data_IF_473071616723
#
_entry.id   IF_473071616723
#
_cell.length_a   1.000
_cell.length_b   1.000
_cell.length_c   1.000
_cell.angle_alpha   90.00
_cell.angle_beta   90.00
_cell.angle_gamma   90.00
#
_symmetry.space_group_name_H-M   'P 1'
#
loop_
_entity.id
_entity.type
_entity.pdbx_description
1 polymer ?
2 non-polymer ?
3 non-polymer ?
4 non-polymer ?
5 water ?
#
# COMPACT_ATOMS: atom_id res chain seq x y z
N UNK A 1 -11.34 -11.18 23.73
CA UNK A 1 -10.75 -11.80 22.51
C UNK A 1 -9.84 -10.79 21.81
N UNK A 2 -8.77 -11.26 21.19
CA UNK A 2 -7.84 -10.35 20.53
C UNK A 2 -8.43 -9.92 19.17
N UNK A 3 -7.91 -8.78 18.71
CA UNK A 3 -8.31 -8.29 17.38
C UNK A 3 -7.44 -9.06 16.39
N UNK A 4 -8.00 -9.84 15.48
CA UNK A 4 -7.22 -10.61 14.53
C UNK A 4 -6.90 -9.75 13.30
N UNK A 5 -5.62 -9.60 13.00
CA UNK A 5 -5.20 -8.73 11.90
C UNK A 5 -4.48 -9.61 10.88
N UNK A 6 -4.79 -9.41 9.59
CA UNK A 6 -4.08 -10.12 8.54
C UNK A 6 -3.54 -9.01 7.60
N UNK A 7 -2.25 -9.05 7.37
CA UNK A 7 -1.58 -8.01 6.60
C UNK A 7 -0.84 -8.64 5.42
N UNK A 8 -1.06 -8.10 4.21
CA UNK A 8 -0.27 -8.60 3.09
C UNK A 8 1.04 -7.83 2.86
N UNK A 9 2.05 -8.49 2.27
CA UNK A 9 3.31 -7.81 1.96
C UNK A 9 4.11 -7.38 3.18
N UNK A 10 4.47 -8.37 4.01
CA UNK A 10 5.17 -8.07 5.26
C UNK A 10 6.68 -8.33 5.23
N UNK A 11 7.27 -8.58 4.06
CA UNK A 11 8.69 -8.88 4.03
C UNK A 11 9.56 -7.65 4.25
N UNK A 12 9.01 -6.45 4.06
CA UNK A 12 9.79 -5.23 4.27
C UNK A 12 8.84 -4.03 4.40
N UNK A 13 9.45 -2.87 4.60
CA UNK A 13 8.67 -1.65 4.60
C UNK A 13 7.49 -1.55 5.53
N UNK A 14 6.46 -0.84 5.04
CA UNK A 14 5.31 -0.56 5.85
C UNK A 14 4.68 -1.80 6.45
N UNK A 15 4.54 -2.87 5.62
CA UNK A 15 3.87 -4.05 6.16
C UNK A 15 4.70 -4.72 7.28
N UNK A 16 6.00 -4.82 7.08
CA UNK A 16 6.82 -5.39 8.17
C UNK A 16 6.69 -4.55 9.43
N UNK A 17 6.85 -3.21 9.31
CA UNK A 17 6.81 -2.40 10.54
C UNK A 17 5.45 -2.38 11.17
N UNK A 18 4.35 -2.37 10.39
CA UNK A 18 3.02 -2.41 10.96
C UNK A 18 2.77 -3.71 11.73
N UNK A 19 3.15 -4.82 11.11
CA UNK A 19 2.96 -6.12 11.74
C UNK A 19 3.69 -6.19 13.11
N UNK A 20 4.92 -5.73 13.19
CA UNK A 20 5.61 -5.80 14.51
C UNK A 20 5.11 -4.75 15.47
N UNK A 21 4.66 -3.60 14.94
CA UNK A 21 4.03 -2.61 15.82
C UNK A 21 2.79 -3.18 16.49
N UNK A 22 1.92 -3.84 15.72
CA UNK A 22 0.71 -4.42 16.30
C UNK A 22 1.01 -5.60 17.21
N UNK A 23 1.90 -6.48 16.77
CA UNK A 23 2.13 -7.68 17.59
C UNK A 23 2.79 -7.31 18.92
N UNK A 24 3.61 -6.26 18.92
CA UNK A 24 4.29 -5.89 20.16
C UNK A 24 3.52 -4.86 20.98
N UNK A 25 2.31 -4.51 20.59
CA UNK A 25 1.56 -3.53 21.39
C UNK A 25 1.59 -3.90 22.86
N UNK A 26 1.87 -2.94 23.73
CA UNK A 26 1.86 -3.21 25.18
C UNK A 26 0.59 -3.86 25.66
N UNK A 27 -0.58 -3.51 25.16
CA UNK A 27 -1.86 -4.11 25.58
C UNK A 27 -2.11 -5.54 25.16
N UNK A 28 -1.30 -6.11 24.26
CA UNK A 28 -1.49 -7.45 23.72
C UNK A 28 -2.89 -7.63 23.15
N UNK A 29 -3.43 -6.61 22.50
CA UNK A 29 -4.72 -6.51 21.89
C UNK A 29 -4.84 -7.26 20.56
N UNK A 30 -3.72 -7.34 19.86
CA UNK A 30 -3.71 -7.89 18.51
C UNK A 30 -3.05 -9.23 18.31
N UNK A 31 -3.60 -10.03 17.40
CA UNK A 31 -3.02 -11.30 16.97
C UNK A 31 -2.69 -11.04 15.49
N UNK A 32 -1.43 -11.04 15.11
CA UNK A 32 -1.17 -10.66 13.70
C UNK A 32 -0.72 -11.83 12.84
N UNK A 33 -1.35 -11.93 11.65
CA UNK A 33 -0.96 -12.85 10.62
C UNK A 33 -0.22 -12.02 9.56
N UNK A 34 1.09 -12.11 9.59
CA UNK A 34 1.95 -11.38 8.66
C UNK A 34 2.17 -12.28 7.45
N UNK A 35 1.63 -11.86 6.30
CA UNK A 35 1.72 -12.68 5.11
C UNK A 35 2.76 -12.14 4.16
N UNK A 36 3.36 -13.11 3.47
CA UNK A 36 4.50 -12.81 2.60
C UNK A 36 4.41 -13.64 1.33
N UNK A 37 4.83 -13.05 0.20
CA UNK A 37 4.81 -13.81 -1.05
C UNK A 37 5.69 -15.04 -0.99
N UNK A 38 6.91 -14.83 -0.49
CA UNK A 38 7.88 -15.89 -0.41
C UNK A 38 8.38 -16.04 1.05
N UNK A 39 8.17 -17.21 1.64
CA UNK A 39 8.66 -17.37 3.04
C UNK A 39 10.14 -17.22 3.18
N UNK A 40 11.01 -17.36 2.20
CA UNK A 40 12.43 -17.14 2.31
C UNK A 40 12.76 -15.67 2.68
N UNK A 41 11.82 -14.74 2.54
CA UNK A 41 12.10 -13.35 2.89
C UNK A 41 11.63 -12.99 4.30
N UNK A 42 11.28 -13.95 5.14
CA UNK A 42 10.76 -13.60 6.47
C UNK A 42 11.78 -13.26 7.55
N UNK A 43 13.06 -13.33 7.29
CA UNK A 43 14.09 -13.09 8.33
C UNK A 43 14.03 -11.71 8.91
N UNK A 44 13.89 -10.65 8.09
CA UNK A 44 13.87 -9.29 8.65
C UNK A 44 12.69 -9.09 9.58
N UNK A 45 11.56 -9.67 9.17
CA UNK A 45 10.36 -9.61 9.99
C UNK A 45 10.64 -10.23 11.37
N UNK A 46 11.23 -11.42 11.43
CA UNK A 46 11.53 -12.07 12.71
C UNK A 46 12.62 -11.36 13.47
N UNK A 47 13.58 -10.74 12.80
CA UNK A 47 14.58 -9.94 13.49
C UNK A 47 13.93 -8.71 14.12
N UNK A 48 12.99 -8.07 13.43
CA UNK A 48 12.29 -6.93 14.03
C UNK A 48 11.38 -7.32 15.18
N UNK A 49 10.69 -8.45 15.03
CA UNK A 49 9.80 -9.00 16.01
C UNK A 49 10.56 -9.26 17.32
N UNK A 50 11.73 -9.87 17.20
CA UNK A 50 12.49 -10.08 18.48
C UNK A 50 12.94 -8.74 19.05
N UNK A 51 13.34 -7.78 18.23
CA UNK A 51 13.83 -6.47 18.68
C UNK A 51 12.75 -5.74 19.47
N UNK A 52 11.48 -5.91 19.14
CA UNK A 52 10.35 -5.31 19.83
C UNK A 52 9.73 -6.24 20.87
N UNK A 53 10.35 -7.41 21.05
CA UNK A 53 9.87 -8.37 22.03
C UNK A 53 8.42 -8.77 21.86
N UNK A 54 8.01 -9.08 20.63
CA UNK A 54 6.66 -9.54 20.39
C UNK A 54 6.43 -10.84 21.14
N UNK A 55 5.41 -10.93 21.97
CA UNK A 55 5.17 -12.15 22.74
C UNK A 55 5.01 -13.36 21.83
N UNK A 56 5.35 -14.55 22.34
CA UNK A 56 5.12 -15.78 21.59
C UNK A 56 3.66 -15.91 21.27
N UNK A 57 3.30 -16.12 20.01
CA UNK A 57 1.94 -16.26 19.56
C UNK A 57 1.27 -14.95 19.12
N UNK A 58 1.95 -13.82 19.21
CA UNK A 58 1.34 -12.54 18.84
C UNK A 58 1.47 -12.35 17.31
N UNK A 59 2.45 -13.02 16.75
CA UNK A 59 2.79 -12.89 15.34
C UNK A 59 3.02 -14.23 14.70
N UNK A 60 2.42 -14.45 13.52
CA UNK A 60 2.60 -15.70 12.81
C UNK A 60 2.78 -15.33 11.33
N UNK A 61 3.59 -16.07 10.61
CA UNK A 61 3.73 -15.80 9.18
C UNK A 61 3.03 -16.87 8.36
N UNK A 62 2.46 -16.41 7.24
CA UNK A 62 1.82 -17.29 6.27
C UNK A 62 2.31 -16.91 4.88
N UNK A 63 2.45 -17.90 3.99
CA UNK A 63 2.81 -17.59 2.62
C UNK A 63 1.51 -17.19 1.89
N UNK A 64 1.51 -16.07 1.19
CA UNK A 64 0.30 -15.59 0.53
C UNK A 64 0.76 -14.81 -0.70
N UNK A 65 0.42 -15.38 -1.86
CA UNK A 65 0.79 -14.64 -3.11
C UNK A 65 -0.53 -14.09 -3.64
N UNK A 66 -0.67 -12.76 -3.64
CA UNK A 66 -1.93 -12.14 -4.06
C UNK A 66 -2.27 -12.35 -5.53
N UNK A 67 -1.35 -12.86 -6.34
CA UNK A 67 -1.64 -13.15 -7.75
C UNK A 67 -2.44 -14.43 -7.92
N UNK A 68 -2.51 -15.28 -6.88
CA UNK A 68 -3.14 -16.58 -6.91
C UNK A 68 -4.27 -16.73 -5.91
N UNK A 69 -5.49 -16.83 -6.40
CA UNK A 69 -6.68 -16.98 -5.59
C UNK A 69 -6.64 -18.25 -4.74
N UNK A 70 -5.95 -19.29 -5.19
CA UNK A 70 -5.76 -20.47 -4.34
C UNK A 70 -4.88 -20.17 -3.13
N UNK A 71 -3.86 -19.33 -3.30
CA UNK A 71 -2.97 -18.97 -2.19
C UNK A 71 -3.74 -18.11 -1.20
N UNK A 72 -4.59 -17.21 -1.69
CA UNK A 72 -5.42 -16.33 -0.85
C UNK A 72 -6.34 -17.20 0.02
N UNK A 73 -7.00 -18.16 -0.63
CA UNK A 73 -7.90 -19.07 0.05
C UNK A 73 -7.22 -19.93 1.08
N UNK A 74 -6.04 -20.49 0.80
CA UNK A 74 -5.30 -21.31 1.75
C UNK A 74 -4.81 -20.50 2.96
N UNK A 75 -4.48 -19.23 2.71
CA UNK A 75 -4.05 -18.39 3.85
C UNK A 75 -5.27 -18.11 4.73
N UNK A 76 -6.42 -17.80 4.20
CA UNK A 76 -7.66 -17.54 4.90
C UNK A 76 -8.06 -18.73 5.78
N UNK A 77 -7.82 -19.93 5.22
CA UNK A 77 -8.13 -21.14 6.00
C UNK A 77 -7.18 -21.31 7.17
N UNK A 78 -5.96 -20.77 7.12
CA UNK A 78 -5.01 -20.82 8.20
C UNK A 78 -5.33 -19.86 9.34
N UNK A 79 -6.30 -18.95 9.22
CA UNK A 79 -6.64 -18.08 10.35
C UNK A 79 -7.45 -18.92 11.34
N UNK A 80 -6.76 -19.46 12.34
CA UNK A 80 -7.36 -20.37 13.32
C UNK A 80 -8.57 -19.82 14.04
N UNK A 81 -8.63 -18.52 14.30
CA UNK A 81 -9.79 -17.89 14.93
C UNK A 81 -11.04 -17.92 14.09
N UNK A 82 -10.94 -18.17 12.78
CA UNK A 82 -12.09 -18.20 11.89
C UNK A 82 -12.72 -16.85 11.63
N UNK A 83 -11.92 -15.78 11.79
CA UNK A 83 -12.41 -14.44 11.56
C UNK A 83 -11.18 -13.52 11.43
N UNK A 84 -11.39 -12.45 10.69
CA UNK A 84 -10.36 -11.40 10.53
C UNK A 84 -11.08 -10.12 10.89
N UNK A 85 -10.57 -9.44 11.92
CA UNK A 85 -11.16 -8.18 12.36
C UNK A 85 -10.67 -7.00 11.52
N UNK A 86 -9.38 -7.08 11.20
CA UNK A 86 -8.73 -6.01 10.42
C UNK A 86 -7.95 -6.66 9.28
N UNK A 87 -8.25 -6.27 8.05
CA UNK A 87 -7.52 -6.77 6.89
C UNK A 87 -6.70 -5.58 6.35
N UNK A 88 -5.43 -5.80 6.17
CA UNK A 88 -4.57 -4.70 5.67
C UNK A 88 -4.02 -5.16 4.34
N UNK A 89 -4.54 -4.56 3.25
CA UNK A 89 -4.08 -4.84 1.93
C UNK A 89 -2.94 -3.83 1.63
N UNK A 90 -1.74 -4.33 1.72
CA UNK A 90 -0.50 -3.57 1.55
C UNK A 90 0.47 -4.07 0.52
N UNK A 91 0.41 -5.32 0.07
CA UNK A 91 1.30 -5.87 -0.94
C UNK A 91 1.25 -4.95 -2.15
N UNK A 92 2.41 -4.60 -2.68
CA UNK A 92 2.40 -3.71 -3.86
C UNK A 92 3.79 -3.73 -4.48
N UNK A 93 3.80 -3.44 -5.76
CA UNK A 93 4.95 -3.32 -6.60
C UNK A 93 5.08 -1.92 -7.17
N UNK A 94 6.32 -1.49 -7.34
CA UNK A 94 6.52 -0.20 -8.02
C UNK A 94 6.92 -0.55 -9.45
N UNK A 95 6.98 0.48 -10.28
CA UNK A 95 7.46 0.31 -11.63
C UNK A 95 7.90 1.70 -12.11
N UNK A 96 9.21 1.82 -12.44
CA UNK A 96 9.69 3.16 -12.78
C UNK A 96 10.45 3.13 -14.11
N UNK A 97 10.13 4.06 -14.99
CA UNK A 97 10.88 4.12 -16.26
C UNK A 97 10.02 4.70 -17.36
N UNK A 98 10.63 4.96 -18.51
CA UNK A 98 9.90 5.44 -19.67
C UNK A 98 8.82 4.40 -20.00
N UNK A 99 7.60 4.85 -20.28
CA UNK A 99 6.55 3.88 -20.59
C UNK A 99 6.94 2.89 -21.67
N UNK A 100 7.58 3.35 -22.76
CA UNK A 100 7.96 2.43 -23.84
C UNK A 100 9.11 1.50 -23.51
N UNK A 101 9.81 1.71 -22.40
CA UNK A 101 10.89 0.85 -21.94
C UNK A 101 10.40 -0.25 -21.00
N UNK A 102 9.14 -0.17 -20.54
CA UNK A 102 8.62 -1.20 -19.65
C UNK A 102 8.19 -2.45 -20.40
N UNK A 103 8.53 -3.61 -19.84
CA UNK A 103 8.09 -4.88 -20.39
C UNK A 103 6.59 -5.05 -20.16
N UNK A 104 5.94 -5.68 -21.14
CA UNK A 104 4.52 -5.95 -21.07
C UNK A 104 4.16 -6.79 -19.86
N UNK A 105 4.99 -7.79 -19.55
CA UNK A 105 4.86 -8.62 -18.38
C UNK A 105 5.00 -7.78 -17.11
N UNK A 106 5.94 -6.85 -17.06
CA UNK A 106 6.11 -6.04 -15.84
C UNK A 106 4.85 -5.18 -15.64
N UNK A 107 4.35 -4.61 -16.74
CA UNK A 107 3.10 -3.83 -16.60
C UNK A 107 1.94 -4.67 -16.09
N UNK A 108 1.69 -5.83 -16.70
CA UNK A 108 0.61 -6.71 -16.31
C UNK A 108 0.81 -7.16 -14.88
N UNK A 109 2.05 -7.50 -14.49
CA UNK A 109 2.29 -7.85 -13.10
C UNK A 109 1.94 -6.74 -12.12
N UNK A 110 2.35 -5.49 -12.40
CA UNK A 110 2.04 -4.41 -11.44
C UNK A 110 0.53 -4.33 -11.22
N UNK A 111 -0.23 -4.36 -12.33
CA UNK A 111 -1.70 -4.33 -12.17
C UNK A 111 -2.24 -5.59 -11.51
N UNK A 112 -1.68 -6.78 -11.76
CA UNK A 112 -2.22 -7.96 -11.12
C UNK A 112 -2.00 -8.00 -9.61
N UNK A 113 -0.82 -7.57 -9.19
CA UNK A 113 -0.53 -7.59 -7.74
C UNK A 113 -1.27 -6.43 -7.07
N UNK A 114 -1.07 -5.22 -7.60
CA UNK A 114 -1.55 -4.02 -6.90
C UNK A 114 -3.07 -3.92 -6.89
N UNK A 115 -3.70 -4.19 -8.03
CA UNK A 115 -5.14 -4.05 -8.19
C UNK A 115 -5.88 -5.38 -8.11
N UNK A 116 -5.55 -6.30 -9.02
CA UNK A 116 -6.35 -7.56 -8.98
C UNK A 116 -6.08 -8.30 -7.67
N UNK A 117 -4.88 -8.27 -7.12
CA UNK A 117 -4.56 -8.93 -5.85
C UNK A 117 -5.41 -8.37 -4.70
N UNK A 118 -5.65 -7.04 -4.70
CA UNK A 118 -6.49 -6.43 -3.68
C UNK A 118 -7.93 -6.90 -3.89
N UNK A 119 -8.34 -6.92 -5.19
CA UNK A 119 -9.69 -7.48 -5.41
C UNK A 119 -9.79 -8.90 -4.88
N UNK A 120 -8.80 -9.75 -5.14
CA UNK A 120 -8.80 -11.13 -4.64
C UNK A 120 -8.91 -11.16 -3.11
N UNK A 121 -8.20 -10.25 -2.43
CA UNK A 121 -8.31 -10.25 -0.96
C UNK A 121 -9.70 -9.83 -0.55
N UNK A 122 -10.29 -8.77 -1.13
CA UNK A 122 -11.60 -8.28 -0.77
C UNK A 122 -12.68 -9.32 -1.06
N UNK A 123 -12.51 -10.03 -2.17
CA UNK A 123 -13.51 -11.07 -2.48
C UNK A 123 -13.45 -12.18 -1.44
N UNK A 124 -12.27 -12.56 -0.99
CA UNK A 124 -12.04 -13.62 -0.03
C UNK A 124 -12.43 -13.22 1.39
N UNK A 125 -12.23 -11.97 1.79
CA UNK A 125 -12.55 -11.60 3.17
C UNK A 125 -13.75 -10.70 3.39
N UNK A 126 -14.24 -9.93 2.44
CA UNK A 126 -15.37 -9.04 2.59
C UNK A 126 -16.69 -9.69 2.97
N UNK A 127 -17.07 -10.79 2.35
CA UNK A 127 -18.37 -11.42 2.61
C UNK A 127 -18.61 -11.75 4.06
N UNK A 128 -17.64 -12.31 4.78
CA UNK A 128 -17.80 -12.61 6.20
C UNK A 128 -17.94 -11.34 7.03
N UNK A 129 -17.25 -10.26 6.65
CA UNK A 129 -17.40 -8.99 7.37
C UNK A 129 -18.80 -8.44 7.20
N UNK A 130 -19.30 -8.53 5.96
CA UNK A 130 -20.64 -8.02 5.65
C UNK A 130 -21.70 -8.78 6.44
N UNK A 131 -21.52 -10.09 6.54
CA UNK A 131 -22.50 -10.91 7.26
C UNK A 131 -22.50 -10.55 8.74
N UNK A 132 -21.31 -10.40 9.32
CA UNK A 132 -21.17 -10.07 10.73
C UNK A 132 -21.52 -8.63 11.05
N UNK A 133 -21.35 -7.77 10.05
CA UNK A 133 -21.63 -6.35 10.17
C UNK A 133 -20.48 -5.67 10.90
N UNK A 134 -19.27 -6.21 10.73
CA UNK A 134 -18.13 -5.59 11.38
C UNK A 134 -16.82 -6.01 10.71
N UNK A 135 -15.87 -5.07 10.79
CA UNK A 135 -14.57 -5.41 10.19
C UNK A 135 -13.99 -4.12 9.61
N UNK A 136 -12.65 -4.10 9.69
CA UNK A 136 -11.94 -2.95 9.19
C UNK A 136 -11.00 -3.41 8.08
N UNK A 137 -11.06 -2.61 6.98
CA UNK A 137 -10.16 -2.90 5.88
C UNK A 137 -9.31 -1.63 5.67
N UNK A 138 -8.00 -1.76 5.78
CA UNK A 138 -7.07 -0.67 5.53
C UNK A 138 -6.25 -0.99 4.28
N UNK A 139 -6.18 -0.04 3.36
CA UNK A 139 -5.44 -0.27 2.12
C UNK A 139 -4.30 0.72 2.03
N UNK A 140 -3.08 0.28 1.76
CA UNK A 140 -1.95 1.19 1.62
C UNK A 140 -2.09 1.95 0.30
N UNK A 141 -2.27 3.26 0.44
CA UNK A 141 -2.40 4.14 -0.72
C UNK A 141 -1.10 4.88 -0.91
N UNK A 142 -1.08 5.81 -1.86
CA UNK A 142 0.09 6.58 -2.18
C UNK A 142 -0.35 7.95 -2.70
N UNK A 143 0.57 8.91 -2.54
CA UNK A 143 0.34 10.23 -3.16
C UNK A 143 0.28 9.99 -4.67
N UNK A 144 0.97 9.01 -5.25
CA UNK A 144 0.91 8.66 -6.67
C UNK A 144 -0.45 8.09 -7.11
N UNK A 145 -1.35 7.82 -6.16
CA UNK A 145 -2.72 7.40 -6.48
C UNK A 145 -3.63 8.64 -6.55
N UNK A 146 -3.06 9.79 -6.14
CA UNK A 146 -3.88 11.02 -6.08
C UNK A 146 -3.49 12.05 -7.14
N UNK A 147 -2.29 11.90 -7.66
CA UNK A 147 -1.74 12.76 -8.71
C UNK A 147 -0.72 12.03 -9.52
N UNK A 148 -0.73 12.27 -10.85
CA UNK A 148 0.17 11.60 -11.76
C UNK A 148 1.63 12.02 -11.68
N UNK A 149 2.53 11.04 -11.63
CA UNK A 149 3.97 11.33 -11.52
C UNK A 149 4.69 10.84 -12.74
N UNK A 150 5.55 11.70 -13.34
CA UNK A 150 6.26 11.31 -14.54
C UNK A 150 7.11 10.10 -14.27
N UNK A 151 7.23 9.21 -15.23
CA UNK A 151 7.99 7.98 -15.22
C UNK A 151 7.49 6.94 -14.23
N UNK A 152 6.29 7.15 -13.69
CA UNK A 152 5.59 6.26 -12.78
C UNK A 152 4.19 5.99 -13.38
N UNK A 153 4.05 6.00 -14.67
CA UNK A 153 2.76 5.92 -15.37
C UNK A 153 1.96 4.70 -14.96
N UNK A 154 2.61 3.54 -15.01
CA UNK A 154 1.84 2.32 -14.66
C UNK A 154 1.70 2.19 -13.17
N UNK A 155 2.67 2.61 -12.35
CA UNK A 155 2.56 2.58 -10.91
C UNK A 155 1.40 3.50 -10.47
N UNK A 156 1.40 4.72 -11.00
CA UNK A 156 0.27 5.64 -10.67
C UNK A 156 -1.02 5.02 -11.22
N UNK A 157 -1.03 4.39 -12.40
CA UNK A 157 -2.30 3.79 -12.88
C UNK A 157 -2.82 2.86 -11.80
N UNK A 158 -1.93 2.01 -11.29
CA UNK A 158 -2.36 1.04 -10.27
C UNK A 158 -2.85 1.63 -8.99
N UNK A 159 -2.23 2.75 -8.51
CA UNK A 159 -2.59 3.36 -7.24
C UNK A 159 -3.89 4.17 -7.43
N UNK A 160 -4.05 4.83 -8.56
CA UNK A 160 -5.30 5.52 -8.91
C UNK A 160 -6.40 4.43 -8.92
N UNK A 161 -6.06 3.28 -9.51
CA UNK A 161 -7.08 2.18 -9.54
C UNK A 161 -7.56 1.84 -8.14
N UNK A 162 -6.65 1.75 -7.16
CA UNK A 162 -7.09 1.43 -5.79
C UNK A 162 -8.01 2.49 -5.27
N UNK A 163 -7.74 3.77 -5.59
CA UNK A 163 -8.64 4.84 -5.16
C UNK A 163 -10.07 4.57 -5.69
N UNK A 164 -10.19 4.29 -6.98
CA UNK A 164 -11.51 4.06 -7.58
C UNK A 164 -12.17 2.84 -6.97
N UNK A 165 -11.38 1.76 -6.81
CA UNK A 165 -11.91 0.53 -6.24
C UNK A 165 -12.46 0.77 -4.84
N UNK A 166 -11.67 1.38 -3.97
CA UNK A 166 -12.02 1.59 -2.58
C UNK A 166 -13.15 2.56 -2.39
N UNK A 167 -13.12 3.64 -3.20
CA UNK A 167 -14.14 4.65 -3.10
C UNK A 167 -15.50 4.10 -3.49
N UNK A 168 -15.53 3.28 -4.55
CA UNK A 168 -16.72 2.60 -5.05
C UNK A 168 -17.29 1.67 -4.00
N UNK A 169 -16.43 0.85 -3.40
CA UNK A 169 -16.86 -0.04 -2.32
C UNK A 169 -17.33 0.73 -1.11
N UNK A 170 -16.68 1.81 -0.71
CA UNK A 170 -17.08 2.59 0.46
C UNK A 170 -18.53 3.09 0.33
N UNK A 171 -18.89 3.52 -0.89
CA UNK A 171 -20.26 4.00 -1.09
C UNK A 171 -21.25 2.90 -0.73
N UNK A 172 -21.00 1.66 -1.16
CA UNK A 172 -21.91 0.58 -0.82
C UNK A 172 -21.82 0.16 0.64
N UNK A 173 -20.59 0.03 1.14
CA UNK A 173 -20.39 -0.47 2.50
C UNK A 173 -20.78 0.43 3.64
N UNK A 174 -21.14 1.68 3.43
CA UNK A 174 -21.48 2.67 4.43
C UNK A 174 -22.42 2.18 5.52
N UNK A 175 -23.59 1.66 5.18
CA UNK A 175 -24.52 1.10 6.14
C UNK A 175 -24.28 -0.33 6.60
N UNK A 176 -23.26 -1.05 6.11
CA UNK A 176 -23.04 -2.44 6.50
C UNK A 176 -22.24 -2.59 7.80
N UNK A 177 -21.63 -1.53 8.29
CA UNK A 177 -20.78 -1.64 9.49
C UNK A 177 -19.35 -2.07 9.17
N UNK A 178 -19.02 -2.22 7.90
CA UNK A 178 -17.66 -2.64 7.48
C UNK A 178 -16.99 -1.34 7.06
N UNK A 179 -15.80 -1.06 7.56
CA UNK A 179 -15.16 0.23 7.30
C UNK A 179 -13.89 0.08 6.49
N UNK A 180 -13.84 0.73 5.35
CA UNK A 180 -12.68 0.70 4.46
C UNK A 180 -12.01 2.06 4.45
N UNK A 181 -10.69 2.05 4.60
CA UNK A 181 -9.93 3.28 4.60
C UNK A 181 -8.61 3.12 3.82
N UNK A 182 -8.27 4.14 3.08
CA UNK A 182 -6.98 4.22 2.42
C UNK A 182 -6.02 5.06 3.26
N UNK A 183 -4.81 4.53 3.41
CA UNK A 183 -3.79 5.23 4.16
C UNK A 183 -2.81 5.81 3.15
N UNK A 184 -2.94 7.12 2.91
CA UNK A 184 -2.20 7.80 1.86
C UNK A 184 -0.80 8.23 2.27
N UNK A 185 0.16 7.47 1.80
CA UNK A 185 1.58 7.65 2.11
C UNK A 185 2.32 8.48 1.06
N UNK A 186 3.25 9.36 1.51
CA UNK A 186 4.22 10.04 0.65
C UNK A 186 5.43 9.11 0.65
N UNK A 187 6.66 9.58 0.41
CA UNK A 187 7.85 8.77 0.47
C UNK A 187 8.11 8.29 1.90
N UNK A 188 8.53 7.05 2.01
CA UNK A 188 8.79 6.42 3.29
C UNK A 188 10.17 5.74 3.30
N UNK A 189 10.88 5.82 4.42
CA UNK A 189 12.17 5.15 4.56
C UNK A 189 11.94 3.65 4.72
N UNK A 190 12.36 2.83 3.77
CA UNK A 190 12.11 1.40 3.83
C UNK A 190 13.34 0.64 3.30
N UNK A 199 19.51 -1.17 -15.33
CA UNK A 199 20.72 -0.61 -15.92
C UNK A 199 20.35 0.51 -16.87
N UNK A 200 21.11 1.60 -16.84
CA UNK A 200 20.89 2.74 -17.71
C UNK A 200 20.96 2.32 -19.18
N UNK A 201 21.88 1.41 -19.49
CA UNK A 201 22.09 0.86 -20.81
C UNK A 201 20.83 0.21 -21.34
N UNK A 202 20.11 -0.57 -20.51
CA UNK A 202 18.86 -1.16 -21.01
C UNK A 202 17.78 -0.11 -21.20
N UNK A 203 17.67 0.89 -20.33
CA UNK A 203 16.67 1.93 -20.52
C UNK A 203 17.01 2.72 -21.78
N UNK A 204 18.29 3.06 -21.95
CA UNK A 204 18.69 3.81 -23.15
C UNK A 204 18.38 3.05 -24.43
N UNK A 205 18.58 1.75 -24.49
CA UNK A 205 18.23 0.98 -25.68
C UNK A 205 16.75 1.01 -26.02
N UNK A 206 15.85 1.21 -25.06
CA UNK A 206 14.42 1.20 -25.33
C UNK A 206 13.76 2.57 -25.36
N UNK A 207 14.50 3.68 -25.37
CA UNK A 207 13.84 4.97 -25.46
C UNK A 207 14.69 5.99 -26.21
N UNK A 208 14.21 7.21 -26.35
CA UNK A 208 14.99 8.22 -27.07
C UNK A 208 15.94 8.95 -26.11
N UNK A 209 16.99 9.60 -26.61
CA UNK A 209 17.94 10.28 -25.75
C UNK A 209 17.35 11.41 -24.93
N UNK A 210 16.32 12.08 -25.41
CA UNK A 210 15.67 13.16 -24.70
C UNK A 210 14.85 12.58 -23.52
N UNK A 211 14.12 11.51 -23.81
CA UNK A 211 13.38 10.88 -22.69
C UNK A 211 14.35 10.33 -21.67
N UNK A 212 15.45 9.74 -22.11
CA UNK A 212 16.50 9.22 -21.24
C UNK A 212 17.03 10.32 -20.33
N UNK A 213 17.37 11.48 -20.88
CA UNK A 213 17.84 12.62 -20.11
C UNK A 213 16.82 13.13 -19.11
N UNK A 214 15.54 13.16 -19.49
CA UNK A 214 14.49 13.61 -18.59
C UNK A 214 14.34 12.59 -17.44
N UNK A 215 14.57 11.31 -17.73
CA UNK A 215 14.51 10.27 -16.70
C UNK A 215 15.58 10.51 -15.65
N UNK A 216 16.80 10.85 -16.12
CA UNK A 216 17.88 11.21 -15.18
C UNK A 216 17.46 12.37 -14.30
N UNK A 217 16.87 13.40 -14.88
CA UNK A 217 16.44 14.57 -14.14
C UNK A 217 15.39 14.21 -13.08
N UNK A 218 14.46 13.36 -13.50
CA UNK A 218 13.43 12.87 -12.57
C UNK A 218 14.10 12.17 -11.40
N UNK A 219 14.99 11.23 -11.67
CA UNK A 219 15.69 10.46 -10.65
C UNK A 219 16.45 11.36 -9.70
N UNK A 220 17.17 12.34 -10.24
CA UNK A 220 17.91 13.27 -9.37
C UNK A 220 16.98 14.04 -8.45
N UNK A 221 15.85 14.49 -9.00
CA UNK A 221 14.83 15.21 -8.25
C UNK A 221 14.22 14.32 -7.16
N UNK A 222 13.82 13.11 -7.54
CA UNK A 222 13.23 12.13 -6.63
C UNK A 222 14.13 11.80 -5.45
N UNK A 223 15.44 11.66 -5.71
CA UNK A 223 16.40 11.40 -4.65
C UNK A 223 16.41 12.54 -3.65
N UNK A 224 16.32 13.80 -4.11
CA UNK A 224 16.35 14.94 -3.20
C UNK A 224 15.07 15.04 -2.39
N UNK A 225 13.94 14.78 -3.06
CA UNK A 225 12.66 14.81 -2.35
C UNK A 225 12.69 13.74 -1.27
N UNK A 226 13.15 12.54 -1.59
CA UNK A 226 13.25 11.43 -0.66
C UNK A 226 14.17 11.78 0.49
N UNK A 227 15.37 12.30 0.20
CA UNK A 227 16.30 12.69 1.27
C UNK A 227 15.71 13.72 2.23
N UNK A 228 14.91 14.63 1.74
CA UNK A 228 14.29 15.69 2.50
C UNK A 228 12.98 15.33 3.18
N UNK A 229 12.15 14.52 2.51
CA UNK A 229 10.81 14.28 2.99
C UNK A 229 10.47 12.86 3.38
N UNK A 230 11.34 11.87 3.22
CA UNK A 230 10.90 10.51 3.56
C UNK A 230 10.56 10.37 5.04
N UNK A 231 9.41 9.79 5.35
CA UNK A 231 8.98 9.59 6.74
C UNK A 231 9.51 8.26 7.29
N UNK A 232 9.74 8.11 8.60
CA UNK A 232 10.15 6.84 9.21
C UNK A 232 8.96 5.90 9.09
N UNK A 233 9.10 4.60 8.85
CA UNK A 233 7.99 3.66 8.78
C UNK A 233 7.25 3.57 10.10
N UNK A 234 7.92 3.90 11.23
CA UNK A 234 7.18 3.84 12.49
C UNK A 234 6.08 4.91 12.51
N UNK A 235 6.39 6.10 11.98
CA UNK A 235 5.41 7.19 11.96
C UNK A 235 4.26 6.83 11.03
N UNK A 236 4.58 6.25 9.88
CA UNK A 236 3.55 5.79 8.95
C UNK A 236 2.67 4.68 9.51
N UNK A 237 3.28 3.67 10.17
CA UNK A 237 2.52 2.58 10.77
C UNK A 237 1.53 3.06 11.77
N UNK A 238 1.90 4.12 12.55
CA UNK A 238 1.01 4.72 13.53
C UNK A 238 -0.26 5.30 12.96
N UNK A 239 -0.23 5.79 11.71
CA UNK A 239 -1.45 6.28 11.04
C UNK A 239 -2.40 5.13 10.76
N UNK A 240 -1.89 3.92 10.45
CA UNK A 240 -2.76 2.77 10.32
C UNK A 240 -3.45 2.48 11.65
N UNK A 241 -2.70 2.56 12.76
CA UNK A 241 -3.30 2.32 14.07
C UNK A 241 -4.35 3.37 14.40
N UNK A 242 -4.08 4.63 14.06
CA UNK A 242 -5.05 5.69 14.27
C UNK A 242 -6.35 5.40 13.54
N UNK A 243 -6.26 4.95 12.27
CA UNK A 243 -7.43 4.61 11.51
C UNK A 243 -8.20 3.43 12.09
N UNK A 244 -7.46 2.42 12.61
CA UNK A 244 -8.07 1.25 13.17
C UNK A 244 -8.90 1.47 14.42
N UNK A 245 -8.50 2.45 15.21
CA UNK A 245 -9.16 2.73 16.48
C UNK A 245 -10.24 3.79 16.36
N UNK A 246 -10.31 4.44 15.21
CA UNK A 246 -11.33 5.48 15.04
C UNK A 246 -12.69 4.79 15.06
N UNK A 247 -13.63 5.32 15.85
CA UNK A 247 -14.97 4.78 15.89
C UNK A 247 -15.67 4.84 14.55
N UNK A 248 -15.50 5.94 13.84
CA UNK A 248 -16.12 6.19 12.53
C UNK A 248 -15.04 6.64 11.56
N UNK A 249 -14.25 5.69 11.08
CA UNK A 249 -13.14 6.02 10.22
C UNK A 249 -13.58 6.63 8.89
N UNK A 250 -12.76 7.57 8.44
CA UNK A 250 -12.98 8.23 7.15
C UNK A 250 -12.44 7.32 6.05
N UNK A 251 -12.78 7.66 4.81
CA UNK A 251 -12.28 6.84 3.68
C UNK A 251 -10.78 7.02 3.50
N UNK A 252 -10.24 8.20 3.80
CA UNK A 252 -8.82 8.45 3.58
C UNK A 252 -8.10 9.10 4.74
N UNK A 253 -6.91 8.57 5.03
CA UNK A 253 -6.04 9.15 6.05
C UNK A 253 -4.79 9.59 5.28
N UNK A 254 -4.21 10.70 5.68
CA UNK A 254 -2.97 11.17 5.05
C UNK A 254 -1.85 11.04 6.08
N UNK A 255 -0.69 10.52 5.63
CA UNK A 255 0.41 10.36 6.61
C UNK A 255 1.20 11.65 6.76
N UNK A 256 0.98 12.56 5.83
CA UNK A 256 1.63 13.85 5.80
C UNK A 256 0.74 14.88 5.07
N UNK A 257 0.99 16.15 5.40
CA UNK A 257 0.23 17.21 4.70
C UNK A 257 1.08 17.85 3.63
N UNK A 258 2.28 17.35 3.39
CA UNK A 258 3.26 17.89 2.48
C UNK A 258 2.71 18.09 1.06
N UNK A 259 1.93 17.13 0.58
CA UNK A 259 1.40 17.18 -0.78
C UNK A 259 -0.01 17.69 -0.91
N UNK A 260 -0.66 18.16 0.14
CA UNK A 260 -2.02 18.67 0.08
C UNK A 260 -2.15 19.88 -0.84
N UNK A 261 -1.24 20.84 -0.78
CA UNK A 261 -1.28 21.98 -1.68
C UNK A 261 -1.29 21.57 -3.14
N UNK A 262 -0.42 20.66 -3.55
CA UNK A 262 -0.36 20.15 -4.93
C UNK A 262 -1.68 19.43 -5.22
N UNK A 263 -2.17 18.62 -4.28
CA UNK A 263 -3.44 17.94 -4.46
C UNK A 263 -4.58 18.95 -4.65
N UNK A 264 -4.61 20.02 -3.86
CA UNK A 264 -5.66 21.03 -4.00
C UNK A 264 -5.60 21.75 -5.33
N UNK A 265 -4.40 22.09 -5.80
CA UNK A 265 -4.22 22.70 -7.10
C UNK A 265 -4.82 21.81 -8.19
N UNK A 266 -4.41 20.53 -8.08
CA UNK A 266 -4.90 19.54 -9.04
C UNK A 266 -6.41 19.52 -9.00
N UNK A 267 -6.97 19.36 -7.80
CA UNK A 267 -8.41 19.24 -7.64
C UNK A 267 -9.19 20.50 -8.00
N UNK A 268 -8.58 21.67 -7.95
CA UNK A 268 -9.22 22.93 -8.27
C UNK A 268 -9.23 23.31 -9.73
N UNK A 269 -8.52 22.61 -10.59
CA UNK A 269 -8.53 22.91 -12.02
C UNK A 269 -8.74 21.55 -12.71
N UNK A 270 -9.99 21.17 -12.85
CA UNK A 270 -10.38 19.92 -13.49
C UNK A 270 -9.92 19.79 -14.92
N UNK A 271 -9.49 20.83 -15.65
CA UNK A 271 -8.92 20.64 -16.98
C UNK A 271 -7.57 19.97 -16.93
N UNK A 272 -6.93 20.03 -15.73
CA UNK A 272 -5.63 19.42 -15.52
C UNK A 272 -4.45 20.31 -15.86
N UNK A 273 -4.66 21.44 -16.53
CA UNK A 273 -3.62 22.35 -16.98
C UNK A 273 -2.70 22.82 -15.86
N UNK A 274 -3.29 23.31 -14.79
CA UNK A 274 -2.46 23.83 -13.68
C UNK A 274 -1.55 22.75 -13.09
N UNK A 275 -2.12 21.57 -12.85
CA UNK A 275 -1.34 20.49 -12.28
C UNK A 275 -0.20 20.07 -13.18
N UNK A 276 -0.51 19.85 -14.47
CA UNK A 276 0.52 19.41 -15.39
C UNK A 276 1.68 20.40 -15.46
N UNK A 277 1.39 21.70 -15.56
CA UNK A 277 2.46 22.70 -15.60
C UNK A 277 3.23 22.72 -14.28
N UNK A 278 2.49 22.79 -13.18
CA UNK A 278 3.09 22.82 -11.85
C UNK A 278 3.97 21.59 -11.59
N UNK A 279 3.48 20.39 -11.90
CA UNK A 279 4.32 19.21 -11.62
C UNK A 279 5.49 19.12 -12.59
N UNK A 280 5.36 19.61 -13.83
CA UNK A 280 6.47 19.57 -14.76
C UNK A 280 7.59 20.50 -14.26
N UNK A 281 7.18 21.65 -13.74
CA UNK A 281 8.20 22.57 -13.20
C UNK A 281 8.80 22.03 -11.91
N UNK A 282 7.99 21.42 -11.05
CA UNK A 282 8.47 20.84 -9.81
C UNK A 282 9.52 19.76 -10.06
N UNK A 283 9.29 18.85 -11.00
CA UNK A 283 10.25 17.77 -11.25
C UNK A 283 11.40 18.20 -12.13
N UNK A 284 11.09 18.94 -13.18
CA UNK A 284 12.09 19.33 -14.18
C UNK A 284 12.50 20.79 -14.08
X LIG B 1 9.59 9.00 -4.74
X LIG B 1 9.53 7.48 -4.66
X LIG B 1 8.52 7.13 -3.55
X LIG B 1 8.86 6.25 -2.78
X LIG B 1 7.23 7.87 -3.48
X LIG B 1 7.36 9.38 -3.69
X LIG B 1 5.97 10.06 -3.81
X LIG B 1 6.11 11.55 -4.06
X LIG B 1 6.95 11.84 -5.33
X LIG B 1 8.34 11.21 -5.14
X LIG B 1 8.22 9.66 -4.96
X LIG B 1 9.23 11.60 -6.36
X LIG B 1 9.41 13.11 -6.56
X LIG B 1 8.01 13.78 -6.68
X LIG B 1 7.11 13.41 -5.57
X LIG B 1 5.84 14.21 -5.86
X LIG B 1 6.52 15.60 -5.98
X LIG B 1 7.89 15.29 -6.60
X LIG B 1 8.68 16.14 -6.98
X LIG B 1 7.40 13.34 -8.09
X LIG B 1 7.53 9.08 -6.22
X LIG C 1 7.65 -2.43 -0.10
X LIG C 1 7.51 -2.17 -1.55
X LIG C 1 8.94 -2.99 0.38
X LIG C 1 6.39 -3.30 0.29
X LIG C 1 5.77 -4.09 -0.64
X LIG C 1 5.48 -5.48 -0.13
X LIG C 1 4.69 -5.99 -1.17
X LIG C 1 6.74 -6.40 -0.06
X LIG C 1 6.67 -7.16 1.15
X LIG C 1 6.55 -7.27 -1.29
X LIG C 1 7.20 -8.54 -1.23
X LIG C 1 5.01 -7.36 -1.35
X LIG C 1 4.60 -8.02 -2.55
X LIG C 1 4.99 -7.78 -3.86
X LIG C 1 4.41 -8.68 -4.68
X LIG C 1 3.64 -9.44 -3.86
X LIG C 1 2.84 -10.51 -4.21
X LIG C 1 2.68 -10.93 -5.46
X LIG C 1 2.13 -11.17 -3.18
X LIG C 1 2.27 -10.76 -1.91
X LIG C 1 3.08 -9.73 -1.55
X LIG C 1 3.78 -9.04 -2.55
X LIG C 1 7.45 -0.93 0.42
X LIG C 1 8.29 -9.06 -2.34
X LIG C 1 9.09 -7.79 -2.70
X LIG C 1 9.04 -10.16 -1.67
X LIG C 1 7.45 -9.51 -3.54
X LIG D 1 -10.49 15.51 -11.52
X LIG D 1 -9.83 14.23 -10.79
X LIG D 1 -9.87 16.61 -12.08
X LIG D 1 -10.39 16.86 -13.30
X LIG D 1 -8.80 16.89 -11.55
X LIG D 1 -7.48 17.71 -11.79
#
# INVERSE_FOLDING_TARGET
ARTVVLITGCSSGIGLHLAVRLASDPSQSFKVYATLRDLKTQGRLWEAARALACPPGSLETLQLDVRDSKSVAAARERVTEGRVDVLVCNAGLGLLGPLEALGEDAVASVLDVNVVGTVRMLQAFLPDMKRRGSGRVLVTGSVGGLMGLPFNDVYCASKFALEGLCESLAVLLLPFGVHLSLIECGPVHTAFMEKVLGSPEEVLDRTDIHTFHRFYQYLAHSKQVFREAAQNPEEVAEVFLTALRAPKPTLRYFTTERFLPLLRMRLDDPSGSNYVTAMHREVFGDVPAKAEAGAEAGGGAGPGAEDEAGRSAVGDPELGDPPAAPQ
5SD C1 C2 C3 O3 C4 C5 C6 C7 C8 C9 C10 C11 C12 C13 C14 C15 C16 C17 O17 C18 C19
NAP PA O1A O2A O5B C5B C4B O4B C3B O3B C2B O2B C1B N9A C8A N7A C5A C6A N6A N1A C2A N3A C4A O3 P2B O1X O2X O3X
GOL C1 O1 C2 O2 C3 O3
#
